data_IF_319342382676
#
_entry.id   IF_319342382676
#
_cell.length_a   1.000
_cell.length_b   1.000
_cell.length_c   1.000
_cell.angle_alpha   90.00
_cell.angle_beta   90.00
_cell.angle_gamma   90.00
#
_symmetry.space_group_name_H-M   'P 1'
#
loop_
_entity.id
_entity.type
_entity.pdbx_description
1 polymer ?
#
# COMPACT_ATOMS: atom_id res chain seq x y z
N UNK A 1 -16.21 -0.96 18.35
CA UNK A 1 -15.25 -0.14 17.93
C UNK A 1 -13.56 -0.31 17.82
N UNK A 2 -13.32 -0.84 17.63
CA UNK A 2 -12.16 -1.30 17.42
C UNK A 2 -11.40 -0.30 16.84
N UNK A 3 -10.68 0.35 17.55
CA UNK A 3 -9.69 1.66 16.92
C UNK A 3 -8.03 0.58 16.50
N UNK A 4 -7.70 -0.18 15.18
CA UNK A 4 -6.60 -0.43 14.65
C UNK A 4 -5.48 0.34 15.23
N UNK A 5 -5.07 0.39 16.37
CA UNK A 5 -4.01 0.91 16.73
C UNK A 5 -2.65 0.89 15.32
N UNK A 6 -2.06 1.83 14.91
CA UNK A 6 -0.66 1.52 14.20
C UNK A 6 0.18 0.99 14.72
N UNK A 7 0.48 -0.29 14.30
CA UNK A 7 1.69 -0.77 14.87
C UNK A 7 3.11 0.01 14.48
N UNK A 8 3.55 0.04 15.51
CA UNK A 8 4.70 1.38 15.14
C UNK A 8 5.82 -0.15 14.98
N UNK A 9 6.21 -0.35 13.65
CA UNK A 9 6.88 -1.25 12.95
C UNK A 9 8.39 -0.78 13.33
N UNK A 10 9.24 -1.58 13.69
CA UNK A 10 10.96 -0.88 13.92
C UNK A 10 11.09 0.11 12.63
N UNK A 11 11.70 1.32 12.95
CA UNK A 11 12.11 1.95 11.61
C UNK A 11 13.45 1.26 11.34
N UNK A 12 12.90 0.91 10.10
CA UNK A 12 14.08 0.37 8.97
C UNK A 12 15.05 0.94 9.22
N UNK A 13 16.70 0.20 9.30
CA UNK A 13 17.69 1.45 9.51
C UNK A 13 18.44 1.62 8.10
N UNK A 14 17.87 0.24 6.88
CA UNK A 14 18.46 0.02 5.74
C UNK A 14 17.14 0.41 4.87
N UNK A 15 17.73 0.54 3.56
CA UNK A 15 17.09 0.54 1.89
C UNK A 15 16.11 -0.74 2.06
N UNK A 16 14.88 -0.81 2.16
CA UNK A 16 14.45 -2.13 1.75
C UNK A 16 15.09 -2.97 0.05
N UNK A 17 15.48 -1.94 -0.92
CA UNK A 17 15.77 -2.29 -2.00
C UNK A 17 17.36 -2.81 -2.35
N UNK A 18 18.04 -1.58 -2.51
CA UNK A 18 19.58 -1.89 -1.94
C UNK A 18 20.52 -2.08 -0.89
N UNK A 19 19.47 -1.95 0.10
CA UNK A 19 20.23 -2.32 1.34
C UNK A 19 21.00 -1.40 2.22
N UNK A 20 21.57 -0.25 1.42
CA UNK A 20 22.14 0.66 2.04
C UNK A 20 21.62 1.37 2.87
N UNK A 21 22.44 1.66 4.15
CA UNK A 21 22.28 2.32 5.41
C UNK A 21 21.70 3.61 4.82
N UNK A 22 20.50 4.01 5.66
CA UNK A 22 20.29 5.51 5.80
C UNK A 22 20.67 6.30 6.48
N UNK A 23 21.69 7.21 5.55
CA UNK A 23 22.93 8.36 6.55
C UNK A 23 21.64 9.28 7.34
N UNK A 24 22.20 9.87 8.42
CA UNK A 24 21.39 10.75 9.26
C UNK A 24 20.90 11.69 8.72
N UNK A 25 20.93 12.37 8.03
CA UNK A 25 20.30 13.10 6.96
C UNK A 25 19.09 13.20 6.70
N UNK A 26 18.08 14.20 7.51
CA UNK A 26 16.52 14.28 7.57
C UNK A 26 16.02 14.20 6.16
N UNK A 27 14.87 13.50 5.82
CA UNK A 27 14.44 13.51 4.20
C UNK A 27 14.66 12.29 3.46
N UNK A 28 16.03 11.73 3.32
CA UNK A 28 16.52 10.66 3.09
C UNK A 28 15.60 9.72 3.10
N UNK A 29 15.16 8.74 4.10
CA UNK A 29 14.05 7.83 4.34
C UNK A 29 12.35 8.13 3.80
N UNK A 30 12.26 7.75 2.82
CA UNK A 30 11.02 7.75 2.55
C UNK A 30 10.61 6.01 2.92
N UNK A 31 8.72 6.14 3.08
CA UNK A 31 7.79 5.00 3.25
C UNK A 31 7.53 4.63 1.83
N UNK A 32 7.29 3.33 1.96
CA UNK A 32 6.89 2.52 0.48
C UNK A 32 5.24 2.40 0.85
N UNK A 33 4.29 3.14 -0.03
CA UNK A 33 2.81 2.80 0.41
C UNK A 33 2.02 1.59 0.55
N UNK A 34 2.90 0.63 -0.28
CA UNK A 34 2.55 -0.92 -0.41
C UNK A 34 2.95 -1.57 1.03
N UNK A 35 4.14 -2.04 1.02
CA UNK A 35 4.82 -2.62 1.55
C UNK A 35 5.23 -2.22 3.22
N UNK A 36 4.87 -1.02 2.89
CA UNK A 36 5.15 -0.09 4.55
C UNK A 36 6.70 -0.47 4.91
N UNK A 37 8.10 -0.38 3.98
CA UNK A 37 8.97 -0.55 4.65
C UNK A 37 9.78 0.90 3.87
N UNK A 38 11.38 0.74 4.91
CA UNK A 38 11.91 2.44 4.15
C UNK A 38 12.83 2.08 2.74
N UNK A 39 12.52 3.30 1.93
CA UNK A 39 13.32 3.27 0.97
C UNK A 39 14.07 4.22 0.64
N UNK A 40 15.44 4.75 -0.32
CA UNK A 40 15.83 5.71 -0.28
C UNK A 40 15.29 6.42 -1.36
N UNK A 41 15.38 7.58 -1.92
CA UNK A 41 14.95 8.56 -2.60
C UNK A 41 15.64 7.71 -3.97
N UNK A 42 16.62 7.23 -4.37
CA UNK A 42 17.02 6.71 -5.11
C UNK A 42 16.14 4.96 -5.71
N UNK A 43 15.95 4.60 -4.72
CA UNK A 43 15.06 3.40 -4.60
C UNK A 43 13.33 4.01 -5.15
N UNK A 44 12.89 4.98 -4.49
CA UNK A 44 11.83 5.20 -4.24
C UNK A 44 11.12 6.11 -5.50
N UNK A 45 10.33 5.46 -6.22
CA UNK A 45 8.87 6.18 -7.14
C UNK A 45 7.60 6.95 -6.79
N UNK A 46 7.63 8.11 -7.32
CA UNK A 46 6.36 8.76 -6.96
C UNK A 46 5.28 8.26 -8.11
N UNK A 47 4.32 7.69 -7.60
CA UNK A 47 2.53 7.54 -8.35
C UNK A 47 1.79 8.41 -8.05
N UNK A 48 0.80 8.63 -9.16
CA UNK A 48 -0.28 9.03 -9.03
C UNK A 48 -1.45 7.62 -8.49
N UNK A 49 -2.10 7.58 -7.36
CA UNK A 49 -2.98 6.67 -7.29
C UNK A 49 -4.45 7.21 -7.25
N UNK A 50 -5.13 6.23 -7.61
CA UNK A 50 -6.81 6.59 -7.36
C UNK A 50 -7.18 6.15 -5.99
N UNK A 51 -8.12 6.79 -5.44
CA UNK A 51 -8.68 6.07 -3.89
C UNK A 51 -10.00 6.25 -3.87
N UNK A 52 -10.85 5.66 -3.35
CA UNK A 52 -12.73 6.22 -3.07
C UNK A 52 -12.27 7.18 -2.02
N UNK A 53 -12.68 8.18 -2.16
CA UNK A 53 -13.13 9.45 -1.21
C UNK A 53 -13.62 8.71 0.16
N UNK A 54 -13.57 9.35 0.90
CA UNK A 54 -14.48 9.42 2.33
C UNK A 54 -15.93 9.15 2.00
N UNK A 55 -17.13 10.31 0.70
CA UNK A 55 -18.00 10.28 0.67
C UNK A 55 -18.54 8.74 -0.34
N UNK A 56 -17.62 7.71 -0.61
CA UNK A 56 -17.92 6.80 -0.96
C UNK A 56 -18.42 7.08 -2.15
N UNK A 57 -18.77 7.74 -3.08
CA UNK A 57 -19.40 8.29 -4.40
C UNK A 57 -17.98 8.75 -5.30
N UNK A 58 -17.11 8.98 -4.56
CA UNK A 58 -16.13 10.33 -5.85
C UNK A 58 -14.53 9.03 -5.88
N UNK A 59 -14.06 9.37 -6.61
CA UNK A 59 -12.73 9.25 -6.20
C UNK A 59 -11.66 10.07 -6.85
N UNK A 60 -10.54 10.12 -5.85
CA UNK A 60 -9.11 11.05 -5.25
C UNK A 60 -8.08 10.50 -5.96
N UNK A 61 -7.39 11.43 -7.12
CA UNK A 61 -6.25 11.17 -7.03
C UNK A 61 -5.22 12.02 -6.20
N UNK A 62 -4.37 11.01 -5.78
CA UNK A 62 -3.17 11.36 -4.35
C UNK A 62 -1.56 10.35 -5.07
N UNK A 63 -0.86 12.08 -4.84
CA UNK A 63 0.85 11.10 -5.33
C UNK A 63 0.95 10.35 -3.83
N UNK A 64 1.38 9.19 -4.17
CA UNK A 64 1.97 8.80 -3.24
C UNK A 64 3.63 7.71 -3.33
N UNK A 65 4.42 7.66 -2.47
CA UNK A 65 5.75 7.13 -2.78
C UNK A 65 5.86 5.40 -2.64
N UNK A 66 6.24 5.06 -3.62
CA UNK A 66 6.99 3.35 -3.68
C UNK A 66 8.21 3.20 -3.74
N UNK A 67 8.28 1.93 -3.43
CA UNK A 67 10.09 1.70 -3.77
C UNK A 67 9.40 0.76 -5.10
N UNK A 68 10.63 0.62 -5.99
CA UNK A 68 10.60 -0.16 -7.77
C UNK A 68 10.15 -1.29 -7.26
N UNK A 69 10.71 -1.95 -5.92
CA UNK A 69 9.97 -3.44 -6.27
C UNK A 69 8.52 -3.86 -6.26
N UNK A 70 7.77 -2.85 -5.29
CA UNK A 70 6.56 -2.84 -5.62
C UNK A 70 5.75 -2.51 -6.69
N UNK A 71 6.21 -1.16 -7.32
CA UNK A 71 6.08 -1.05 -8.86
C UNK A 71 6.66 -2.29 -10.06
N UNK A 72 7.37 -2.92 -10.19
CA UNK A 72 7.86 -4.10 -10.81
C UNK A 72 7.05 -4.97 -10.84
N UNK A 73 6.35 -5.16 -9.39
CA UNK A 73 5.22 -6.22 -9.32
C UNK A 73 4.04 -5.89 -10.01
N UNK A 74 3.77 -4.97 -9.30
CA UNK A 74 2.09 -4.16 -10.21
C UNK A 74 2.11 -3.57 -11.97
N UNK A 75 3.40 -3.48 -12.09
CA UNK A 75 3.44 -3.20 -13.62
C UNK A 75 3.06 -4.63 -14.30
N UNK A 76 3.51 -5.95 -13.24
CA UNK A 76 3.36 -7.21 -14.04
C UNK A 76 2.10 -7.72 -13.55
N UNK A 77 1.58 -7.42 -13.17
CA UNK A 77 -0.04 -7.76 -12.45
C UNK A 77 -1.15 -7.78 -13.43
N UNK A 78 -2.17 -8.14 -13.57
CA UNK A 78 -3.72 -8.24 -14.16
C UNK A 78 -4.39 -7.64 -13.20
N UNK A 79 -4.34 -6.17 -13.11
CA UNK A 79 -5.61 -5.46 -11.96
C UNK A 79 -6.62 -5.83 -12.37
N UNK A 80 -7.28 -6.02 -13.53
CA UNK A 80 -8.54 -6.72 -13.56
C UNK A 80 -8.92 -8.40 -13.49
N UNK A 81 -8.52 -8.62 -13.72
CA UNK A 81 -8.10 -10.10 -12.72
C UNK A 81 -7.86 -10.12 -11.05
N UNK A 82 -7.21 -9.17 -10.70
CA UNK A 82 -7.52 -8.81 -9.23
C UNK A 82 -8.80 -8.79 -8.80
N UNK A 83 -9.23 -7.34 -9.40
CA UNK A 83 -10.26 -6.82 -8.83
C UNK A 83 -11.62 -7.88 -9.09
N UNK A 84 -11.44 -9.10 -10.30
CA UNK A 84 -12.35 -9.87 -9.95
C UNK A 84 -12.38 -10.86 -9.33
N UNK A 85 -11.31 -11.40 -8.84
CA UNK A 85 -10.85 -12.22 -7.59
C UNK A 85 -11.78 -11.24 -6.48
N UNK A 86 -11.17 -10.51 -6.11
CA UNK A 86 -11.69 -9.54 -4.95
C UNK A 86 -13.15 -9.50 -4.99
N UNK A 87 -13.84 -9.27 -5.58
CA UNK A 87 -15.65 -9.11 -6.28
C UNK A 87 -16.06 -10.45 -5.94
N UNK A 88 -15.79 -11.56 -5.91
CA UNK A 88 -15.79 -12.88 -6.13
C UNK A 88 -16.18 -13.06 -4.11
N UNK A 89 -14.30 -12.95 -3.39
CA UNK A 89 -14.20 -12.97 -2.27
C UNK A 89 -15.24 -12.18 -1.24
N UNK A 90 -15.50 -10.83 -1.49
CA UNK A 90 -16.37 -10.37 -0.88
C UNK A 90 -17.86 -10.60 -0.67
N UNK A 91 -18.88 -11.26 -1.84
CA UNK A 91 -19.83 -11.89 -1.86
C UNK A 91 -20.06 -13.36 -1.04
N UNK A 92 -18.78 -14.12 -0.78
CA UNK A 92 -19.03 -14.80 0.45
C UNK A 92 -19.07 -14.43 1.67
N UNK A 93 -18.43 -13.23 2.24
CA UNK A 93 -18.40 -12.52 3.24
C UNK A 93 -20.02 -11.63 3.76
N UNK A 94 -20.63 -11.32 2.85
CA UNK A 94 -22.04 -11.25 3.01
C UNK A 94 -23.41 -12.34 2.82
N UNK A 95 -22.81 -13.63 2.32
CA UNK A 95 -23.50 -14.56 2.43
C UNK A 95 -23.34 -15.15 4.21
N UNK A 96 -22.43 -15.04 4.70
CA UNK A 96 -22.33 -15.48 6.09
C UNK A 96 -22.26 -14.63 6.82
N UNK A 97 -23.41 -13.36 6.91
CA UNK A 97 -24.01 -12.71 7.63
C UNK A 97 -25.66 -12.80 7.94
N UNK A 98 -26.00 -13.41 6.52
CA UNK A 98 -27.16 -13.82 6.44
C UNK A 98 -28.38 -14.82 7.30
N UNK A 99 -27.60 -15.72 7.87
CA UNK A 99 -28.11 -16.85 8.75
C UNK A 99 -27.69 -16.81 9.94
N UNK A 100 -26.95 -15.66 11.01
CA UNK A 100 -26.99 -15.05 12.10
C UNK A 100 -27.90 -14.19 13.27
N UNK A 101 -29.80 -14.66 12.10
CA UNK A 101 -30.85 -14.42 12.84
C UNK A 101 -31.80 -14.85 13.48
#
# INVERSE_FOLDING_TARGET
>A
LALLQPKQKPADSTCRVCSKNFSFLPGRKKTCKSCYHAVCSRCCVKKLVCAMAPDQCSILEKKRSFCSLCIHEVVHSDAVAIARDELVTMRHDTDGKEYAL
#
